data_IF_705877764586
#
_entry.id   IF_705877764586
#
_cell.length_a   1.000
_cell.length_b   1.000
_cell.length_c   1.000
_cell.angle_alpha   90.00
_cell.angle_beta   90.00
_cell.angle_gamma   90.00
#
_symmetry.space_group_name_H-M   'P 1'
#
loop_
_entity.id
_entity.type
_entity.pdbx_description
1 polymer ?
#
# COMPACT_ATOMS: atom_id res chain seq x y z
N UNK A 1 -4.22 5.18 7.50
CA UNK A 1 -5.41 4.99 6.98
C UNK A 1 -4.75 3.30 6.94
N UNK A 2 -5.91 2.02 7.24
CA UNK A 2 -5.33 0.61 6.49
C UNK A 2 -6.69 0.04 6.27
N UNK A 3 -6.02 -0.74 5.25
CA UNK A 3 -6.60 -1.28 3.93
C UNK A 3 -6.53 -2.97 4.39
N UNK A 4 -7.51 -3.57 4.39
CA UNK A 4 -7.41 -5.07 4.37
C UNK A 4 -8.49 -5.94 3.41
N UNK A 5 -7.95 -6.72 2.09
CA UNK A 5 -9.00 -7.40 1.66
C UNK A 5 -8.48 -8.88 1.10
N UNK A 6 -9.52 -9.36 0.99
CA UNK A 6 -10.08 -10.79 1.40
C UNK A 6 -10.15 -11.03 -0.32
N UNK A 7 -9.62 -11.97 -1.26
CA UNK A 7 -10.46 -12.52 -2.51
C UNK A 7 -10.18 -14.38 -1.98
N UNK A 8 -11.16 -14.81 -2.70
CA UNK A 8 -11.60 -16.08 -2.60
C UNK A 8 -12.38 -16.70 -3.61
N UNK A 9 -12.45 -18.35 -4.01
CA UNK A 9 -13.36 -18.49 -4.93
C UNK A 9 -12.70 -18.55 -6.39
N UNK A 10 -11.77 -18.08 -6.34
CA UNK A 10 -10.86 -17.72 -7.88
C UNK A 10 -10.31 -19.33 -8.68
N UNK A 11 -9.54 -19.65 -9.32
CA UNK A 11 -9.06 -20.64 -9.75
C UNK A 11 -7.73 -20.00 -10.56
N UNK A 12 -6.70 -21.03 -9.91
CA UNK A 12 -5.18 -20.49 -10.44
C UNK A 12 -5.27 -21.16 -11.78
N UNK A 13 -3.75 -21.18 -12.80
CA UNK A 13 -3.70 -21.24 -13.75
C UNK A 13 -3.62 -23.46 -14.24
N UNK A 14 -3.33 -23.92 -12.62
CA UNK A 14 -3.19 -24.95 -12.52
C UNK A 14 -4.89 -25.52 -12.10
N UNK A 15 -5.81 -24.19 -12.70
CA UNK A 15 -6.97 -24.67 -12.25
C UNK A 15 -7.44 -24.98 -10.72
N UNK A 16 -6.46 -25.32 -9.65
CA UNK A 16 -6.80 -25.20 -8.17
C UNK A 16 -7.36 -23.93 -7.73
N UNK A 17 -8.85 -23.96 -6.81
CA UNK A 17 -8.76 -23.16 -5.82
C UNK A 17 -7.99 -22.18 -5.02
N UNK A 18 -8.07 -20.66 -5.14
CA UNK A 18 -6.86 -20.36 -4.48
C UNK A 18 -7.49 -19.06 -3.65
N UNK A 19 -7.16 -18.61 -3.02
CA UNK A 19 -7.37 -17.55 -2.09
C UNK A 19 -6.26 -16.34 -1.54
N UNK A 20 -6.42 -14.67 -1.88
CA UNK A 20 -5.43 -14.01 -1.93
C UNK A 20 -5.82 -12.93 -0.40
N UNK A 21 -4.55 -12.43 -0.04
CA UNK A 21 -4.87 -11.17 1.05
C UNK A 21 -3.70 -10.57 0.68
N UNK A 22 -4.49 -9.18 0.56
CA UNK A 22 -3.35 -7.96 0.71
C UNK A 22 -4.40 -6.64 1.88
N UNK A 23 -3.32 -6.51 2.66
CA UNK A 23 -2.61 -5.11 3.75
C UNK A 23 -1.76 -4.42 3.53
N UNK A 24 -2.64 -2.90 3.03
CA UNK A 24 -2.09 -1.76 2.79
C UNK A 24 -2.05 -0.81 4.28
N UNK A 25 -0.94 -0.42 4.61
CA UNK A 25 -1.10 0.79 5.84
C UNK A 25 -0.39 1.81 4.59
N UNK A 26 -1.24 3.16 4.54
CA UNK A 26 -1.17 4.36 4.28
C UNK A 26 -1.20 5.07 5.21
N UNK A 27 0.34 5.91 5.43
CA UNK A 27 0.71 6.94 6.66
C UNK A 27 0.72 8.21 5.77
N UNK A 28 0.12 9.26 5.82
CA UNK A 28 0.59 10.85 5.55
C UNK A 28 0.56 11.91 6.53
N UNK A 29 2.11 12.28 6.55
CA UNK A 29 2.74 13.57 7.57
C UNK A 29 2.67 14.76 6.39
N UNK A 30 1.87 15.85 6.74
CA UNK A 30 2.07 17.01 6.19
C UNK A 30 2.47 17.87 6.82
N UNK A 31 3.34 18.80 6.92
CA UNK A 31 4.28 19.54 8.15
C UNK A 31 3.32 20.38 8.06
N UNK A 32 3.06 21.29 9.19
CA UNK A 32 2.26 22.55 9.56
C UNK A 32 3.15 23.54 9.53
N UNK A 33 4.76 23.71 9.55
CA UNK A 33 5.69 24.55 9.77
C UNK A 33 5.45 25.83 9.06
N UNK A 34 5.78 27.10 9.14
CA UNK A 34 5.60 27.89 7.83
C UNK A 34 7.22 27.67 7.21
N UNK A 35 7.96 26.62 8.03
CA UNK A 35 9.45 26.62 7.28
C UNK A 35 9.38 25.70 6.17
N UNK A 36 8.16 24.65 6.61
CA UNK A 36 7.99 23.42 5.91
C UNK A 36 6.70 22.93 5.36
N UNK A 37 5.91 24.16 5.23
CA UNK A 37 4.59 24.45 4.47
C UNK A 37 4.92 24.10 2.60
N UNK A 38 3.72 22.91 2.69
CA UNK A 38 4.12 22.38 1.63
C UNK A 38 4.92 21.24 1.49
N UNK A 39 5.90 20.32 2.12
CA UNK A 39 6.24 19.13 2.45
C UNK A 39 5.62 18.29 2.62
N UNK A 40 5.48 16.88 2.57
CA UNK A 40 4.75 16.34 3.10
C UNK A 40 5.64 14.64 2.66
N UNK A 41 5.08 13.92 3.81
CA UNK A 41 6.06 12.66 3.73
C UNK A 41 4.69 11.50 3.58
N UNK A 42 4.59 10.51 2.89
CA UNK A 42 3.63 9.54 2.54
C UNK A 42 4.91 8.13 3.00
N UNK A 43 4.12 7.31 3.37
CA UNK A 43 4.78 5.74 3.42
C UNK A 43 3.41 4.79 3.22
N UNK A 44 3.68 4.00 2.59
CA UNK A 44 2.67 2.62 1.95
C UNK A 44 3.52 2.08 2.04
N UNK A 45 3.46 0.64 3.16
CA UNK A 45 3.06 -0.44 3.38
C UNK A 45 2.42 -1.53 2.73
N UNK A 46 2.76 -2.29 1.69
CA UNK A 46 1.68 -3.37 0.89
C UNK A 46 2.03 -4.73 1.45
N UNK A 47 1.58 -5.59 2.02
CA UNK A 47 1.56 -7.40 2.18
C UNK A 47 0.85 -8.08 1.58
N UNK A 48 1.21 -8.58 0.29
CA UNK A 48 0.32 -9.66 -0.45
C UNK A 48 0.86 -11.33 -0.16
N UNK A 49 -0.59 -11.72 0.30
CA UNK A 49 0.17 -13.07 0.17
C UNK A 49 -1.06 -14.40 -0.52
N UNK A 50 -0.57 -15.48 -1.10
CA UNK A 50 -1.17 -16.08 -1.92
C UNK A 50 -1.13 -17.59 -2.03
N UNK A 51 -2.06 -18.07 -1.88
CA UNK A 51 -2.09 -19.51 -1.54
C UNK A 51 -1.16 -20.07 -2.81
N UNK A 52 -1.28 -19.91 -4.24
CA UNK A 52 -0.79 -20.62 -5.05
C UNK A 52 -0.38 -19.17 -5.95
N UNK A 53 1.21 -18.84 -5.65
CA UNK A 53 1.30 -17.34 -6.27
C UNK A 53 2.85 -16.58 -5.54
N UNK A 54 3.18 -16.17 -6.31
CA UNK A 54 4.01 -15.11 -5.51
C UNK A 54 3.67 -14.06 -4.25
N UNK A 55 4.04 -14.56 -3.05
CA UNK A 55 3.83 -13.60 -2.28
C UNK A 55 4.83 -12.55 -2.19
N UNK A 56 4.26 -11.34 -2.07
CA UNK A 56 5.45 -9.74 -1.98
C UNK A 56 5.21 -9.06 -0.89
N UNK A 57 6.46 -8.33 -0.30
CA UNK A 57 5.98 -6.77 0.84
C UNK A 57 6.49 -5.89 0.17
N UNK A 58 5.90 -5.35 -0.48
CA UNK A 58 6.21 -3.68 -0.65
C UNK A 58 6.35 -2.20 0.50
N UNK A 59 7.42 -1.40 0.28
CA UNK A 59 7.57 -0.02 0.86
C UNK A 59 7.97 0.72 0.18
N UNK A 60 6.89 2.11 -0.13
CA UNK A 60 6.74 3.00 -0.54
C UNK A 60 7.06 3.96 0.14
N UNK A 61 8.36 4.91 -0.14
CA UNK A 61 8.30 6.54 0.98
C UNK A 61 8.12 7.17 0.09
N UNK A 62 7.60 8.30 -0.05
CA UNK A 62 7.42 9.75 -0.38
C UNK A 62 8.07 10.68 0.26
N UNK A 63 8.69 11.37 -0.02
CA UNK A 63 8.70 12.98 0.22
C UNK A 63 8.42 14.52 -1.18
N UNK A 64 7.16 14.47 -0.45
CA UNK A 64 6.25 15.27 -1.54
C UNK A 64 6.95 17.09 -1.25
N UNK A 65 6.55 17.54 -2.55
CA UNK A 65 6.87 19.13 -2.13
C UNK A 65 5.53 19.66 -3.21
N UNK A 66 4.66 20.35 -2.49
CA UNK A 66 3.75 20.85 -3.12
C UNK A 66 3.43 22.62 -2.84
N UNK A 67 3.76 23.68 -3.80
CA UNK A 67 3.16 24.98 -3.46
C UNK A 67 2.25 25.61 -5.16
N UNK A 68 1.31 26.23 -4.21
CA UNK A 68 0.65 26.59 -5.55
C UNK A 68 0.64 27.87 -5.33
N UNK A 69 0.61 28.73 -6.42
CA UNK A 69 1.06 29.72 -6.84
C UNK A 69 -0.47 30.52 -7.58
#
# INVERSE_FOLDING_TARGET
>A
MVKYVYGHDFKAANGEKNHETESNVILNYAFQQPFLKGVALQYIRIDYNVKHGNDFGEDRLFVNYTKKF
#
